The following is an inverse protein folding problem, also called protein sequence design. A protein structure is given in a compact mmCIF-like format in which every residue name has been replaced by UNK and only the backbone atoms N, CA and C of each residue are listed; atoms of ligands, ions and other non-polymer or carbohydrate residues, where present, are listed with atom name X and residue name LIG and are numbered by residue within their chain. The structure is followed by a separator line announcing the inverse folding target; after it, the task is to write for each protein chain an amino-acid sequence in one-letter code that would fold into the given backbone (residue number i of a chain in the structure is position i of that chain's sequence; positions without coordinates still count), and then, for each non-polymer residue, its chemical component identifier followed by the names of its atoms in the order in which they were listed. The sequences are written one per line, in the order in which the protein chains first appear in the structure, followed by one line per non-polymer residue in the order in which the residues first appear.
data_IF_441268293787
#
_entry.id   IF_441268293787
#
_cell.length_a   1.000
_cell.length_b   1.000
_cell.length_c   1.000
_cell.angle_alpha   90.00
_cell.angle_beta   90.00
_cell.angle_gamma   90.00
#
_symmetry.space_group_name_H-M   'P 1'
#
loop_
_entity.id
_entity.type
_entity.pdbx_description
1 polymer ?
#
# COMPACT_ATOMS: atom_id res chain seq x y z
N UNK A 1 1.22 42.00 13.53
CA UNK A 1 0.70 40.56 13.29
C UNK A 1 1.70 39.42 13.12
N UNK A 2 1.84 38.68 14.41
CA UNK A 2 3.15 37.59 14.28
C UNK A 2 3.28 36.82 13.34
N UNK A 3 4.22 36.26 12.65
CA UNK A 3 4.23 35.26 11.98
C UNK A 3 4.24 33.90 13.02
N UNK A 4 2.86 33.30 12.06
CA UNK A 4 2.66 31.78 12.88
C UNK A 4 3.27 30.82 12.01
N UNK A 5 4.47 30.74 12.92
CA UNK A 5 5.65 29.46 12.65
C UNK A 5 4.56 28.23 13.67
N UNK A 6 3.76 27.61 12.97
CA UNK A 6 3.42 26.72 13.79
C UNK A 6 4.63 25.27 13.31
N UNK A 7 5.39 24.77 13.31
CA UNK A 7 6.13 23.43 12.99
C UNK A 7 5.51 22.75 14.51
N UNK A 8 4.00 22.37 14.05
CA UNK A 8 3.01 21.20 14.97
C UNK A 8 4.01 20.14 13.93
N UNK A 9 4.62 19.12 14.21
CA UNK A 9 5.01 17.72 13.80
C UNK A 9 3.75 17.49 12.89
N UNK A 10 3.38 17.68 11.98
CA UNK A 10 2.89 16.47 11.04
C UNK A 10 2.35 15.45 11.45
N UNK A 11 1.14 14.95 11.06
CA UNK A 11 1.14 13.61 11.37
C UNK A 11 2.26 12.38 10.61
N UNK A 12 2.81 12.76 9.65
CA UNK A 12 3.66 12.28 9.00
C UNK A 12 4.34 12.19 9.43
N UNK A 13 4.94 13.41 9.85
CA UNK A 13 6.22 13.87 10.61
C UNK A 13 6.93 12.76 11.60
N UNK A 14 5.35 12.39 12.45
CA UNK A 14 5.91 11.47 13.56
C UNK A 14 6.07 10.10 13.04
N UNK A 15 5.23 10.08 12.44
CA UNK A 15 5.44 8.05 11.56
C UNK A 15 6.56 8.10 10.82
N UNK A 16 6.83 9.35 10.12
CA UNK A 16 8.71 9.42 9.54
C UNK A 16 9.46 8.88 11.07
N UNK A 17 9.36 9.55 11.78
CA UNK A 17 10.51 9.39 13.00
C UNK A 17 10.30 8.13 13.97
N UNK A 18 9.30 7.30 13.44
CA UNK A 18 9.11 6.26 14.52
C UNK A 18 9.42 4.98 13.79
N UNK A 19 9.91 5.30 12.36
CA UNK A 19 10.57 4.59 11.61
C UNK A 19 11.66 4.01 11.92
N UNK A 20 12.39 2.76 12.28
CA UNK A 20 13.38 2.33 13.15
C UNK A 20 14.14 1.03 12.50
N UNK A 21 15.56 1.06 11.96
CA UNK A 21 16.64 0.16 10.98
C UNK A 21 16.05 -1.53 11.60
N UNK A 22 15.75 -2.26 10.86
CA UNK A 22 16.04 -3.91 11.69
C UNK A 22 17.10 -3.87 12.59
N UNK A 23 16.53 -5.00 13.70
CA UNK A 23 17.79 -5.17 14.90
C UNK A 23 18.49 -6.14 14.22
N UNK A 24 19.37 -5.48 14.33
CA UNK A 24 20.59 -6.28 14.25
C UNK A 24 20.76 -7.92 14.98
N UNK A 25 20.58 -7.62 16.71
CA UNK A 25 20.51 -9.09 17.25
C UNK A 25 19.80 -10.13 16.60
N UNK A 26 18.83 -9.43 16.70
CA UNK A 26 17.42 -10.48 15.58
C UNK A 26 18.33 -11.04 14.45
N UNK A 27 18.96 -10.29 13.41
CA UNK A 27 19.78 -10.81 12.34
C UNK A 27 20.60 -12.11 12.54
N UNK A 28 21.66 -11.12 13.53
CA UNK A 28 22.94 -12.51 13.62
C UNK A 28 22.25 -14.06 14.48
N UNK A 29 21.25 -13.79 15.39
CA UNK A 29 20.20 -14.71 15.86
C UNK A 29 19.99 -15.58 14.37
N UNK A 30 19.50 -14.95 13.71
CA UNK A 30 18.44 -15.99 12.62
C UNK A 30 20.02 -16.56 12.10
N UNK A 31 20.75 -15.74 11.28
CA UNK A 31 21.89 -16.05 10.34
C UNK A 31 22.35 -17.04 11.14
N UNK A 32 22.72 -17.34 12.92
CA UNK A 32 23.84 -18.35 13.23
C UNK A 32 22.70 -19.91 13.04
N UNK A 33 21.36 -19.49 13.43
CA UNK A 33 20.54 -20.63 13.12
C UNK A 33 20.39 -21.12 11.96
N UNK A 34 20.62 -20.23 11.00
CA UNK A 34 20.36 -20.72 9.50
C UNK A 34 21.81 -21.89 9.20
N UNK A 35 22.33 -21.26 9.61
CA UNK A 35 24.39 -21.76 9.51
C UNK A 35 24.32 -23.30 10.22
N UNK A 36 22.97 -23.04 11.23
CA UNK A 36 23.27 -24.79 12.17
C UNK A 36 22.68 -26.00 11.22
N UNK A 37 21.42 -25.61 10.32
CA UNK A 37 20.59 -26.11 9.57
C UNK A 37 21.46 -27.39 8.73
N UNK A 38 21.02 -28.73 8.37
CA UNK A 38 21.69 -29.82 7.84
C UNK A 38 21.64 -29.52 6.49
N UNK A 39 22.05 -28.39 5.93
CA UNK A 39 22.34 -28.30 4.51
C UNK A 39 23.80 -27.23 3.69
N UNK A 40 24.35 -27.12 3.02
CA UNK A 40 25.45 -26.37 2.62
C UNK A 40 25.29 -25.40 2.93
N UNK A 41 26.18 -24.17 3.35
CA UNK A 41 26.25 -23.06 3.49
C UNK A 41 25.16 -22.29 2.46
N UNK A 42 24.05 -21.87 3.13
CA UNK A 42 23.54 -20.87 2.23
C UNK A 42 22.90 -21.50 1.13
N UNK A 43 22.49 -23.07 1.23
CA UNK A 43 22.07 -23.51 -0.54
C UNK A 43 20.50 -23.12 -0.34
N UNK A 44 19.77 -22.04 0.13
CA UNK A 44 18.26 -21.66 -0.45
C UNK A 44 18.82 -20.02 -1.00
N UNK A 45 19.93 -19.45 -0.59
CA UNK A 45 20.33 -17.86 -1.13
C UNK A 45 19.27 -17.03 -0.99
N UNK A 46 18.56 -16.35 -2.03
CA UNK A 46 17.62 -15.14 -1.15
C UNK A 46 16.06 -15.59 -0.57
N UNK A 47 16.05 -16.95 0.11
CA UNK A 47 15.22 -17.75 0.61
C UNK A 47 15.86 -17.28 2.35
N UNK A 48 16.67 -17.46 2.13
CA UNK A 48 17.80 -17.39 3.75
C UNK A 48 18.25 -15.93 4.07
N UNK A 49 18.15 -14.90 3.34
CA UNK A 49 18.34 -13.60 3.59
C UNK A 49 16.97 -12.98 3.96
N UNK A 50 15.54 -13.15 3.15
CA UNK A 50 14.45 -13.31 3.65
C UNK A 50 14.26 -13.32 4.58
N UNK A 51 14.49 -15.11 5.17
CA UNK A 51 14.33 -15.42 6.98
C UNK A 51 15.26 -14.09 7.79
N UNK A 52 16.80 -13.94 7.60
CA UNK A 52 17.20 -12.73 8.06
C UNK A 52 16.55 -11.29 8.35
N UNK A 53 15.99 -11.18 7.04
CA UNK A 53 15.49 -9.90 6.89
C UNK A 53 14.02 -9.71 7.79
N UNK A 54 12.97 -10.56 7.63
CA UNK A 54 12.07 -10.93 8.58
C UNK A 54 12.32 -10.85 10.33
N UNK A 55 13.46 -11.46 10.47
CA UNK A 55 13.71 -11.46 11.72
C UNK A 55 13.98 -10.17 12.49
N UNK A 56 14.66 -9.78 11.51
CA UNK A 56 15.26 -8.26 11.81
C UNK A 56 13.97 -7.34 12.21
N UNK A 57 12.95 -7.45 10.91
CA UNK A 57 12.03 -6.50 10.94
C UNK A 57 11.05 -6.82 12.26
N UNK A 58 10.49 -7.59 12.29
CA UNK A 58 9.79 -8.66 13.55
C UNK A 58 10.34 -8.50 15.04
N UNK A 59 11.50 -8.11 15.29
CA UNK A 59 12.59 -8.79 16.41
C UNK A 59 11.84 -9.84 16.92
N UNK A 60 12.12 -11.06 16.04
CA UNK A 60 11.65 -12.62 16.49
C UNK A 60 12.28 -13.80 15.78
N UNK A 61 12.43 -14.98 16.08
CA UNK A 61 13.20 -15.91 15.13
C UNK A 61 12.50 -16.64 14.36
N UNK A 62 10.80 -16.39 15.28
CA UNK A 62 9.81 -16.87 14.22
C UNK A 62 8.65 -15.62 14.07
N UNK A 63 9.31 -15.04 13.10
CA UNK A 63 8.29 -13.77 12.31
C UNK A 63 7.03 -14.34 11.98
N UNK A 64 5.71 -13.88 12.24
CA UNK A 64 4.02 -14.13 12.36
C UNK A 64 4.40 -13.34 10.73
N UNK A 65 3.75 -14.15 9.51
CA UNK A 65 3.14 -14.50 8.49
C UNK A 65 2.45 -15.01 7.73
N UNK A 66 1.12 -15.60 8.69
CA UNK A 66 0.12 -16.00 8.24
C UNK A 66 -1.15 -15.23 8.04
N UNK A 67 -0.95 -14.07 8.43
CA UNK A 67 -2.05 -12.94 7.90
C UNK A 67 -2.12 -12.23 6.74
N UNK A 68 -1.92 -12.25 5.64
CA UNK A 68 -1.74 -11.77 5.02
C UNK A 68 -2.87 -10.39 3.95
N UNK A 69 -2.32 -9.56 3.40
CA UNK A 69 -3.53 -8.25 2.72
C UNK A 69 -2.73 -7.67 2.01
N UNK A 70 -3.62 -7.82 0.55
CA UNK A 70 -2.99 -7.02 -0.15
C UNK A 70 -4.14 -5.75 -0.53
N UNK A 71 -3.39 -4.46 -0.45
CA UNK A 71 -4.00 -3.17 -0.31
C UNK A 71 -3.67 -2.64 -1.67
N UNK A 72 -5.16 -2.50 -2.39
CA UNK A 72 -5.36 -1.87 -3.49
C UNK A 72 -5.65 -0.79 -3.35
N UNK A 73 -5.44 0.51 -3.94
CA UNK A 73 -5.31 1.67 -4.03
C UNK A 73 -6.01 2.18 -5.26
N UNK A 74 -6.66 2.51 -5.18
CA UNK A 74 -7.94 3.17 -6.59
C UNK A 74 -7.78 4.52 -6.25
N UNK A 75 -7.83 4.89 -7.93
CA UNK A 75 -7.58 6.72 -8.02
C UNK A 75 -7.87 6.91 -9.79
N UNK A 76 -8.48 7.99 -10.09
CA UNK A 76 -7.88 8.66 -11.69
C UNK A 76 -7.18 9.19 -11.91
N UNK A 77 -6.71 9.01 -13.07
CA UNK A 77 -5.61 10.58 -13.60
C UNK A 77 -6.02 11.61 -14.72
N UNK A 78 -5.94 12.94 -14.16
CA UNK A 78 -6.14 13.65 -15.77
C UNK A 78 -5.33 13.55 -16.60
N UNK A 79 -3.58 13.32 -16.80
CA UNK A 79 -3.74 12.59 -18.13
C UNK A 79 -4.31 12.02 -18.60
N UNK A 80 -5.23 11.33 -18.67
CA UNK A 80 -5.73 10.81 -19.51
C UNK A 80 -6.79 11.22 -20.72
N UNK A 81 -7.05 12.25 -20.52
CA UNK A 81 -7.23 13.80 -21.48
C UNK A 81 -6.47 13.83 -22.66
N UNK A 82 -4.91 13.52 -22.55
CA UNK A 82 -3.83 13.27 -23.32
C UNK A 82 -3.72 12.06 -24.26
N UNK A 83 -4.88 11.18 -23.57
CA UNK A 83 -5.00 9.70 -24.80
C UNK A 83 -3.93 8.90 -24.45
N UNK A 84 -3.57 8.78 -23.31
CA UNK A 84 -2.13 7.91 -22.88
C UNK A 84 -2.35 6.96 -22.85
N UNK A 85 -3.53 6.21 -22.83
CA UNK A 85 -4.41 4.44 -22.44
C UNK A 85 -5.41 3.89 -23.31
N UNK A 86 -5.20 2.95 -23.62
CA UNK A 86 -6.11 2.47 -24.62
C UNK A 86 -7.46 1.93 -23.84
N UNK A 87 -8.11 2.37 -22.77
CA UNK A 87 -8.81 2.26 -21.97
C UNK A 87 -9.56 3.52 -21.32
N UNK A 88 -10.88 3.97 -21.58
CA UNK A 88 -11.35 4.79 -20.90
C UNK A 88 -11.03 4.99 -19.14
N UNK A 89 -11.36 5.91 -18.66
CA UNK A 89 -11.21 6.28 -17.65
C UNK A 89 -12.16 5.68 -16.65
N UNK A 90 -13.70 5.34 -17.34
CA UNK A 90 -14.75 5.13 -16.52
C UNK A 90 -14.39 3.30 -15.88
N UNK A 91 -12.99 3.20 -16.52
CA UNK A 91 -12.63 1.35 -16.23
C UNK A 91 -12.60 1.47 -15.13
N UNK A 92 -11.59 2.15 -14.20
CA UNK A 92 -11.35 2.32 -12.98
C UNK A 92 -12.22 2.08 -12.13
N UNK A 93 -13.49 2.43 -12.09
CA UNK A 93 -14.56 2.23 -11.27
C UNK A 93 -15.46 0.86 -11.35
N UNK A 94 -15.09 0.63 -12.68
CA UNK A 94 -15.30 -0.91 -13.10
C UNK A 94 -14.34 -1.86 -12.42
N UNK A 95 -13.47 -1.37 -12.37
CA UNK A 95 -12.68 -2.61 -11.56
C UNK A 95 -12.46 -2.63 -10.02
N UNK A 96 -13.00 -1.77 -10.07
CA UNK A 96 -13.21 -1.31 -8.35
C UNK A 96 -14.59 -2.39 -7.54
N UNK A 97 -15.74 -2.62 -8.54
CA UNK A 97 -16.55 -3.34 -8.77
C UNK A 97 -16.48 -4.71 -8.83
N UNK A 98 -15.25 -5.25 -9.71
CA UNK A 98 -14.66 -6.32 -9.83
C UNK A 98 -13.70 -6.82 -9.26
N UNK A 99 -12.91 -6.10 -7.97
CA UNK A 99 -12.07 -6.26 -7.01
C UNK A 99 -13.11 -7.10 -6.09
N UNK A 100 -14.62 -5.89 -5.49
CA UNK A 100 -15.26 -6.60 -4.49
C UNK A 100 -15.97 -7.37 -4.71
N UNK A 101 -16.58 -7.82 -6.00
CA UNK A 101 -17.17 -9.11 -6.35
C UNK A 101 -16.00 -10.14 -6.48
N UNK A 102 -14.67 -9.97 -6.13
CA UNK A 102 -13.88 -11.19 -6.10
C UNK A 102 -12.98 -11.65 -7.21
N UNK A 103 -13.28 -11.22 -8.43
CA UNK A 103 -13.29 -11.57 -9.77
C UNK A 103 -12.18 -10.84 -10.91
N UNK A 104 -11.26 -10.18 -10.20
CA UNK A 104 -10.34 -9.94 -11.09
C UNK A 104 -9.17 -10.64 -10.80
N UNK A 105 -7.55 -10.73 -11.73
CA UNK A 105 -6.71 -11.44 -11.37
C UNK A 105 -5.98 -11.27 -9.98
N UNK A 106 -6.49 -10.29 -9.10
CA UNK A 106 -5.47 -9.74 -7.98
C UNK A 106 -6.20 -10.83 -6.45
N UNK A 107 -7.79 -10.86 -7.08
CA UNK A 107 -8.34 -12.10 -6.50
C UNK A 107 -7.77 -13.22 -6.54
N UNK A 108 -7.65 -13.69 -7.49
CA UNK A 108 -7.20 -15.28 -8.02
C UNK A 108 -5.78 -15.39 -7.08
N UNK A 109 -4.91 -14.71 -7.18
CA UNK A 109 -3.89 -14.78 -6.93
C UNK A 109 -3.44 -14.54 -5.40
N UNK A 110 -3.94 -13.93 -4.29
CA UNK A 110 -4.37 -13.61 -3.12
C UNK A 110 -5.30 -14.71 -2.47
N UNK A 111 -5.81 -15.25 -3.27
CA UNK A 111 -6.87 -16.87 -2.83
C UNK A 111 -5.63 -17.62 -2.70
N UNK A 112 -4.90 -17.96 -4.25
CA UNK A 112 -3.59 -18.84 -3.81
C UNK A 112 -2.80 -18.53 -3.01
N UNK A 113 -2.55 -17.45 -2.28
CA UNK A 113 -1.38 -17.15 -1.83
C UNK A 113 -2.02 -17.00 0.23
N UNK A 114 -3.28 -17.31 0.39
CA UNK A 114 -4.09 -16.99 1.29
C UNK A 114 -4.13 -15.84 2.11
N UNK A 115 -4.07 -14.74 1.10
CA UNK A 115 -4.11 -13.34 0.95
C UNK A 115 -5.68 -12.80 1.06
N UNK A 116 -6.05 -11.67 1.91
CA UNK A 116 -7.19 -10.74 1.71
C UNK A 116 -6.74 -9.80 0.40
N UNK A 117 -8.13 -9.04 0.10
CA UNK A 117 -7.96 -8.22 -1.06
C UNK A 117 -8.46 -6.96 -0.03
N UNK A 118 -7.94 -6.01 -0.04
CA UNK A 118 -8.48 -4.30 0.48
C UNK A 118 -8.21 -3.61 -0.40
N UNK A 119 -9.61 -3.05 -0.31
CA UNK A 119 -9.73 -1.97 -1.64
C UNK A 119 -10.07 -1.09 -0.79
N UNK A 120 -9.48 0.19 -1.46
CA UNK A 120 -9.08 1.99 -1.19
C UNK A 120 -9.20 2.58 -1.73
N UNK A 121 -10.20 3.55 -2.01
CA UNK A 121 -10.38 4.38 -2.49
C UNK A 121 -10.01 5.86 -2.12
N UNK A 122 -8.58 5.92 -2.98
CA UNK A 122 -7.89 7.55 -2.86
C UNK A 122 -8.33 8.68 -3.15
N UNK A 123 -8.69 8.34 -5.05
CA UNK A 123 -9.13 9.52 -6.02
C UNK A 123 -9.81 8.85 -7.29
N UNK A 124 -10.73 8.32 -7.32
CA UNK A 124 -11.85 7.77 -8.48
C UNK A 124 -12.79 8.77 -8.41
N UNK A 125 -13.02 9.24 -9.60
CA UNK A 125 -13.66 10.28 -10.23
C UNK A 125 -15.15 9.83 -10.19
N UNK A 126 -15.70 8.71 -9.91
CA UNK A 126 -16.89 7.85 -9.81
C UNK A 126 -17.50 8.29 -8.01
N UNK A 127 -18.48 8.52 -8.15
CA UNK A 127 -19.07 8.11 -6.53
C UNK A 127 -19.08 6.89 -6.62
N UNK A 128 -18.50 6.40 -5.40
CA UNK A 128 -18.74 5.06 -5.07
C UNK A 128 -19.12 5.06 -3.33
N UNK A 129 -19.63 5.80 -3.30
CA UNK A 129 -20.74 6.03 -1.62
C UNK A 129 -21.32 5.10 -1.12
N UNK A 130 -21.73 4.34 -2.12
CA UNK A 130 -22.68 2.73 -1.68
C UNK A 130 -21.68 1.85 -1.66
N UNK A 131 -20.93 1.86 -2.05
CA UNK A 131 -19.73 0.25 -1.77
C UNK A 131 -19.38 0.91 -0.83
N UNK A 132 -18.71 2.34 0.03
CA UNK A 132 -18.17 2.75 1.09
C UNK A 132 -19.40 2.24 2.74
N UNK A 133 -20.39 2.89 1.73
CA UNK A 133 -21.53 2.39 3.25
C UNK A 133 -21.98 1.18 3.35
N UNK A 134 -21.70 -0.13 2.07
CA UNK A 134 -21.54 -1.53 2.86
C UNK A 134 -20.52 -1.65 3.52
N UNK A 135 -19.37 -1.23 3.47
CA UNK A 135 -18.22 -1.29 3.77
C UNK A 135 -17.14 -2.42 3.05
N UNK A 136 -17.65 -2.19 2.10
CA UNK A 136 -16.82 -3.30 0.51
C UNK A 136 -15.63 -2.88 0.64
N UNK A 137 -15.58 -1.46 0.37
CA UNK A 137 -14.72 -0.62 0.32
C UNK A 137 -13.89 0.30 1.39
N UNK A 138 -12.70 0.74 2.19
CA UNK A 138 -12.32 2.00 2.45
C UNK A 138 -12.16 3.42 1.59
N UNK A 139 -13.02 4.37 2.17
CA UNK A 139 -12.97 5.64 1.71
C UNK A 139 -12.28 6.43 1.92
N UNK A 140 -10.86 7.13 1.02
CA UNK A 140 -9.76 7.80 1.54
C UNK A 140 -9.87 9.08 0.39
N UNK A 141 -10.90 9.35 -0.06
CA UNK A 141 -10.84 9.97 -1.21
C UNK A 141 -10.52 11.13 -1.30
N UNK A 142 -9.30 12.01 -2.01
CA UNK A 142 -8.61 13.04 -1.50
C UNK A 142 -9.16 13.59 -2.44
N UNK A 143 -9.51 13.70 -3.86
CA UNK A 143 -9.66 14.49 -5.14
C UNK A 143 -10.67 13.97 -5.51
N UNK A 144 -11.83 13.97 -6.71
CA UNK A 144 -12.42 12.39 -7.43
C UNK A 144 -10.93 13.42 -8.96
N UNK A 145 -10.07 12.36 -8.97
CA UNK A 145 -9.17 12.41 -9.87
C UNK A 145 -7.92 13.18 -9.68
N UNK A 146 -6.98 13.35 -10.34
CA UNK A 146 -5.97 14.25 -10.14
C UNK A 146 -5.95 15.26 -11.32
N UNK A 147 -5.36 16.17 -11.34
CA UNK A 147 -5.14 17.24 -12.16
C UNK A 147 -4.23 16.50 -13.26
N UNK A 148 -4.52 17.09 -14.42
CA UNK A 148 -3.81 16.49 -15.53
C UNK A 148 -2.29 17.04 -15.69
N UNK A 149 -1.54 16.64 -15.45
CA UNK A 149 0.08 16.20 -15.70
C UNK A 149 1.35 17.02 -16.67
N UNK A 150 0.24 17.25 -17.62
CA UNK A 150 1.12 17.74 -18.63
C UNK A 150 0.73 19.17 -18.78
N UNK A 151 -0.33 19.56 -17.87
CA UNK A 151 -0.74 20.80 -17.99
C UNK A 151 -0.16 21.27 -16.89
N UNK A 152 0.47 21.30 -15.20
CA UNK A 152 0.24 21.61 -14.44
C UNK A 152 0.47 20.24 -13.42
N UNK A 153 1.02 20.62 -12.00
CA UNK A 153 1.05 19.38 -10.96
C UNK A 153 -0.37 18.77 -11.35
N UNK A 154 -0.16 17.42 -11.01
CA UNK A 154 -1.38 16.74 -10.61
C UNK A 154 -2.04 16.69 -9.37
N UNK A 155 -1.48 17.68 -7.90
CA UNK A 155 -2.19 18.29 -6.87
C UNK A 155 -1.73 18.92 -6.01
N UNK A 156 -1.76 19.34 -5.48
CA UNK A 156 -1.39 20.30 -4.43
C UNK A 156 -0.46 19.79 -3.33
N UNK A 157 0.87 20.36 -2.65
CA UNK A 157 1.73 19.61 -1.97
C UNK A 157 0.75 19.00 -0.49
N UNK A 158 -0.14 19.66 -0.25
CA UNK A 158 -1.48 19.37 0.37
C UNK A 158 -2.05 18.11 0.83
N UNK A 159 -2.29 17.95 -0.28
CA UNK A 159 -2.98 16.75 -1.15
C UNK A 159 -2.37 15.63 -0.97
N UNK A 160 -1.23 15.47 -1.57
CA UNK A 160 -0.40 14.75 -1.22
C UNK A 160 0.32 14.65 0.02
N UNK A 161 0.41 15.35 1.41
CA UNK A 161 0.78 14.96 2.45
C UNK A 161 -0.49 13.79 2.61
N UNK A 162 -1.79 14.63 2.64
CA UNK A 162 -3.12 14.05 2.91
C UNK A 162 -2.78 12.53 2.16
N UNK A 163 -2.79 12.20 0.83
CA UNK A 163 -2.55 10.59 0.63
C UNK A 163 -1.73 10.09 1.46
N UNK A 164 -0.41 10.24 1.80
CA UNK A 164 0.62 9.43 2.14
C UNK A 164 -0.22 8.99 3.78
N UNK A 165 -0.57 10.45 4.43
CA UNK A 165 -1.34 10.14 5.95
C UNK A 165 -2.28 9.41 6.03
N UNK A 166 -3.47 8.96 4.86
CA UNK A 166 -3.90 8.12 4.51
C UNK A 166 -3.94 6.83 4.44
N UNK A 167 -3.02 6.33 3.64
CA UNK A 167 -2.28 5.45 3.57
C UNK A 167 -1.60 4.61 4.91
N UNK A 168 -0.96 5.76 5.31
CA UNK A 168 -0.75 5.68 6.71
C UNK A 168 -1.88 5.01 7.86
N UNK A 169 -2.86 5.50 7.81
CA UNK A 169 -4.42 5.36 8.77
C UNK A 169 -4.72 3.68 8.28
N UNK A 170 -4.79 3.62 6.92
CA UNK A 170 -5.05 2.50 6.36
C UNK A 170 -4.22 0.88 7.21
N UNK A 171 -2.92 1.38 6.77
CA UNK A 171 -1.87 0.54 7.49
C UNK A 171 -1.97 0.23 8.96
N UNK A 172 -2.44 1.36 9.40
CA UNK A 172 -2.50 0.90 11.11
C UNK A 172 -3.78 0.44 11.67
N UNK A 173 -4.61 0.60 10.61
CA UNK A 173 -6.29 0.28 10.87
C UNK A 173 -6.35 -1.50 10.92
N UNK A 174 -5.27 -1.42 10.11
CA UNK A 174 -5.01 -3.12 9.83
C UNK A 174 -4.06 -3.84 10.57
N UNK A 175 -3.16 -3.07 11.05
CA UNK A 175 -1.45 -3.79 12.05
C UNK A 175 -1.85 -5.02 13.03
N UNK A 176 -3.05 -5.23 13.48
CA UNK A 176 -3.53 -5.87 14.30
C UNK A 176 -3.88 -6.91 14.07
N UNK A 177 -4.18 -7.11 12.32
CA UNK A 177 -4.89 -7.91 11.59
C UNK A 177 -3.74 -8.86 10.39
N UNK A 178 -2.91 -7.75 9.81
CA UNK A 178 -2.00 -8.40 9.14
C UNK A 178 -0.54 -8.44 9.38
N UNK A 179 0.00 -9.66 8.98
CA UNK A 179 1.53 -9.80 9.24
C UNK A 179 2.17 -9.45 8.08
N UNK A 180 2.04 -9.58 6.75
CA UNK A 180 2.34 -9.21 5.87
C UNK A 180 1.62 -7.96 4.84
N UNK A 181 1.50 -6.94 4.26
CA UNK A 181 1.36 -6.21 3.38
C UNK A 181 2.04 -6.46 2.33
N UNK A 182 0.99 -6.63 1.10
CA UNK A 182 1.34 -6.01 -0.12
C UNK A 182 0.57 -5.12 -1.04
N UNK A 183 0.86 -4.27 -1.55
CA UNK A 183 0.56 -3.15 -2.28
C UNK A 183 0.15 -3.70 -3.58
N UNK A 184 -0.87 -3.15 -3.70
CA UNK A 184 -1.28 -2.88 -5.52
C UNK A 184 -2.46 -1.43 -6.06
N UNK A 185 -2.47 -1.25 -7.12
CA UNK A 185 -2.88 -0.01 -7.64
C UNK A 185 -3.87 -0.41 -8.75
N UNK A 186 -4.84 0.90 -9.13
CA UNK A 186 -5.24 0.69 -10.19
C UNK A 186 -5.86 2.07 -10.40
N UNK A 187 -5.43 2.65 -11.61
CA UNK A 187 -5.77 3.78 -12.12
C UNK A 187 -5.43 3.79 -13.29
N UNK A 188 -6.68 4.26 -14.99
CA UNK A 188 -6.19 4.40 -16.20
C UNK A 188 -5.22 5.24 -16.07
N UNK A 189 -4.20 4.98 -16.86
CA UNK A 189 -3.22 5.88 -16.99
C UNK A 189 -2.25 6.60 -15.90
N UNK A 190 -2.02 5.82 -15.48
CA UNK A 190 -1.27 5.63 -14.02
C UNK A 190 -0.07 5.47 -14.47
N UNK A 191 0.38 4.78 -15.28
CA UNK A 191 1.45 4.63 -16.01
C UNK A 191 2.46 5.51 -16.41
N UNK A 192 1.75 6.77 -16.75
CA UNK A 192 2.26 8.14 -17.20
C UNK A 192 3.04 8.74 -16.27
N UNK A 193 2.49 8.94 -14.87
CA UNK A 193 2.98 9.77 -14.04
C UNK A 193 4.21 9.08 -13.49
#
# INVERSE_FOLDING_TARGET
MKPITQKENSFLDTVVKDIYPQDTSYREQATAHLEQLTMPHWALGDLMDLAVDLAGMTRSLKPPVERKTVVVMVGDHGVTEEGVSKYPSEVTAQMVYNFVAGGAGINALARQAGAKVEVVDMGTAADLSDLAGKGAIRSKKIKSGTDNIARGPAMSRTHAVLAVEAGIEVAHALADKVDVFATGDMGIGNTTP
#
